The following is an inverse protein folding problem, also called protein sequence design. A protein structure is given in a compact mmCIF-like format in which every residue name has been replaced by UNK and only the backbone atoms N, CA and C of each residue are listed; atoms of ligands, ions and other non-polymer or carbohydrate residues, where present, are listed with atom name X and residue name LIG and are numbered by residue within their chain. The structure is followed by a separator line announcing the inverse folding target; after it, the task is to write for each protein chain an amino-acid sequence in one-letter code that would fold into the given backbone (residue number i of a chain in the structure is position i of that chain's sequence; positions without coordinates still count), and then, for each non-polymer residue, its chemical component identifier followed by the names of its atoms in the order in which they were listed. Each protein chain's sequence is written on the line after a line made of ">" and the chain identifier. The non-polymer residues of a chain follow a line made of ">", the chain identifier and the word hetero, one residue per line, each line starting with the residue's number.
data_IF_554554005198
#
_entry.id   IF_554554005198
#
_cell.length_a   1.000
_cell.length_b   1.000
_cell.length_c   1.000
_cell.angle_alpha   90.00
_cell.angle_beta   90.00
_cell.angle_gamma   90.00
#
_symmetry.space_group_name_H-M   'P 1'
#
loop_
_entity.id
_entity.type
_entity.pdbx_description
1 polymer ?
#
# COMPACT_ATOMS: atom_id res chain seq x y z
N UNK A 1 53.31 -13.97 -46.99
CA UNK A 1 53.99 -12.45 -46.12
C UNK A 1 53.03 -11.93 -45.03
N UNK A 2 52.67 -11.40 -46.44
CA UNK A 2 51.31 -9.94 -45.62
C UNK A 2 50.15 -10.41 -45.60
N UNK A 3 49.57 -12.05 -45.20
CA UNK A 3 48.41 -12.25 -45.10
C UNK A 3 48.62 -12.58 -43.34
N UNK A 4 49.59 -13.14 -43.01
CA UNK A 4 50.23 -13.62 -41.79
C UNK A 4 50.70 -12.32 -40.97
N UNK A 5 50.91 -11.26 -41.17
CA UNK A 5 51.02 -9.78 -41.00
C UNK A 5 49.95 -9.02 -40.75
N UNK A 6 48.62 -9.52 -41.67
CA UNK A 6 47.82 -8.41 -41.45
C UNK A 6 46.68 -9.11 -40.60
N UNK A 7 47.14 -10.63 -40.49
CA UNK A 7 46.31 -11.45 -39.24
C UNK A 7 46.76 -11.34 -37.99
N UNK A 8 47.90 -10.99 -37.65
CA UNK A 8 48.76 -10.80 -36.46
C UNK A 8 48.29 -9.01 -36.00
N UNK A 9 48.13 -8.37 -36.71
CA UNK A 9 47.53 -7.01 -36.47
C UNK A 9 46.28 -6.94 -36.08
N UNK A 10 45.16 -7.96 -36.78
CA UNK A 10 44.05 -7.69 -36.42
C UNK A 10 43.91 -8.37 -34.68
N UNK A 11 44.71 -9.65 -34.81
CA UNK A 11 44.71 -10.57 -33.40
C UNK A 11 45.17 -9.53 -32.60
N UNK A 12 46.38 -8.53 -32.26
CA UNK A 12 46.73 -7.82 -31.42
C UNK A 12 45.34 -6.85 -31.34
N UNK A 13 44.63 -6.06 -32.49
CA UNK A 13 43.38 -4.80 -31.99
C UNK A 13 42.26 -5.98 -31.31
N UNK A 14 42.53 -6.86 -31.53
CA UNK A 14 41.47 -7.65 -30.72
C UNK A 14 41.48 -8.14 -29.65
N UNK A 15 42.66 -8.20 -28.94
CA UNK A 15 43.58 -8.56 -27.60
C UNK A 15 43.25 -6.81 -26.96
N UNK A 16 43.62 -5.80 -27.55
CA UNK A 16 43.21 -4.46 -26.93
C UNK A 16 42.07 -4.08 -26.84
N UNK A 17 41.06 -4.41 -27.48
CA UNK A 17 39.53 -4.21 -27.63
C UNK A 17 38.90 -5.66 -25.76
N UNK A 18 39.20 -6.03 -26.55
CA UNK A 18 38.95 -7.66 -25.10
C UNK A 18 39.69 -6.95 -23.73
N UNK A 19 41.08 -6.08 -23.68
CA UNK A 19 41.14 -5.14 -22.69
C UNK A 19 40.48 -4.01 -22.10
N UNK A 20 40.54 -2.89 -23.26
CA UNK A 20 39.63 -1.82 -22.67
C UNK A 20 38.00 -2.36 -22.49
N UNK A 21 37.57 -3.28 -23.27
CA UNK A 21 35.98 -3.75 -22.64
C UNK A 21 36.29 -4.26 -20.78
N UNK A 22 37.33 -5.24 -20.80
CA UNK A 22 37.52 -5.37 -19.15
C UNK A 22 37.38 -4.51 -18.58
N UNK A 23 38.13 -3.65 -18.71
CA UNK A 23 38.64 -2.05 -18.05
C UNK A 23 36.88 -1.51 -17.69
N UNK A 24 36.33 -1.39 -19.13
CA UNK A 24 35.25 -0.76 -18.78
C UNK A 24 33.75 -1.51 -18.07
N UNK A 25 34.40 -2.80 -18.31
CA UNK A 25 33.27 -3.40 -17.29
C UNK A 25 33.63 -3.72 -15.93
N UNK A 26 34.84 -3.74 -15.56
CA UNK A 26 35.42 -3.24 -14.10
C UNK A 26 35.02 -2.03 -13.48
N UNK A 27 35.10 -1.17 -14.14
CA UNK A 27 34.81 0.46 -13.58
C UNK A 27 33.43 0.85 -13.50
N UNK A 28 32.99 0.14 -14.01
CA UNK A 28 30.85 -0.15 -14.10
C UNK A 28 30.34 -1.04 -13.35
N UNK A 29 30.96 -1.54 -12.40
CA UNK A 29 30.69 -2.85 -11.73
C UNK A 29 31.23 -2.25 -10.32
N UNK A 30 32.17 -1.27 -9.91
CA UNK A 30 32.38 -0.91 -8.98
C UNK A 30 31.50 0.41 -9.07
N UNK A 31 31.16 1.24 -9.98
CA UNK A 31 30.12 2.36 -10.19
C UNK A 31 28.96 1.66 -9.51
N UNK A 32 28.13 0.71 -9.77
CA UNK A 32 27.28 -0.13 -9.26
C UNK A 32 27.23 -0.57 -8.10
N UNK A 33 28.13 -1.26 -7.65
CA UNK A 33 28.43 -1.53 -6.44
C UNK A 33 28.20 -0.20 -5.08
N UNK A 34 28.74 0.67 -5.95
CA UNK A 34 28.71 2.31 -4.86
C UNK A 34 27.40 2.71 -5.16
N UNK A 35 26.97 2.69 -6.28
CA UNK A 35 25.23 3.09 -6.24
C UNK A 35 24.34 2.60 -5.15
N UNK A 36 24.63 0.79 -5.40
CA UNK A 36 23.65 -0.29 -5.24
C UNK A 36 24.01 -0.41 -3.30
N UNK A 37 25.07 0.43 -2.42
CA UNK A 37 25.53 0.58 -1.19
C UNK A 37 24.80 2.26 -0.94
N UNK A 38 25.07 2.95 -1.40
CA UNK A 38 24.13 4.22 -1.20
C UNK A 38 22.06 4.30 -1.01
N UNK A 39 22.13 3.35 -2.52
CA UNK A 39 20.43 2.70 -2.20
C UNK A 39 20.34 2.22 -0.81
N UNK A 40 20.82 1.36 -0.55
CA UNK A 40 20.80 0.45 0.60
C UNK A 40 20.81 1.73 2.01
N UNK A 41 22.14 1.95 1.96
CA UNK A 41 22.11 3.26 3.60
C UNK A 41 20.77 4.04 3.35
N UNK A 42 20.60 4.82 2.19
CA UNK A 42 19.47 5.28 2.10
C UNK A 42 18.00 4.98 2.63
N UNK A 43 18.14 3.32 2.14
CA UNK A 43 16.30 2.84 2.80
C UNK A 43 16.61 2.54 3.97
N UNK A 44 17.75 2.22 4.84
CA UNK A 44 18.01 1.43 6.19
C UNK A 44 17.84 2.67 7.03
N UNK A 45 17.94 4.00 6.36
CA UNK A 45 17.97 5.22 7.10
C UNK A 45 16.42 5.76 7.58
N UNK A 46 15.45 5.44 6.67
CA UNK A 46 14.16 5.89 6.30
C UNK A 46 13.37 4.71 7.34
N UNK A 47 14.16 3.53 7.91
CA UNK A 47 13.18 2.63 8.29
C UNK A 47 12.56 2.90 9.71
N UNK A 48 13.39 3.67 10.50
CA UNK A 48 12.73 3.76 11.90
C UNK A 48 11.65 4.76 11.88
N UNK A 49 11.55 6.06 10.54
CA UNK A 49 10.67 6.90 11.21
C UNK A 49 9.14 6.41 10.17
N UNK A 50 9.34 4.74 9.25
CA UNK A 50 8.20 4.23 8.36
C UNK A 50 7.84 3.50 9.27
N UNK A 51 8.50 2.88 10.64
CA UNK A 51 7.86 1.44 11.32
C UNK A 51 7.23 3.01 12.49
N UNK A 52 7.74 3.75 12.80
CA UNK A 52 7.28 5.11 13.70
C UNK A 52 5.51 5.18 13.40
N UNK A 53 5.42 5.38 12.03
CA UNK A 53 4.33 5.81 11.53
C UNK A 53 3.28 4.71 11.45
N UNK A 54 4.19 3.81 11.17
CA UNK A 54 3.38 2.30 10.49
C UNK A 54 2.35 1.62 12.25
N UNK A 55 3.25 1.83 13.24
CA UNK A 55 2.87 1.76 14.33
C UNK A 55 1.77 2.85 14.95
N UNK A 56 2.07 3.79 14.75
CA UNK A 56 0.99 4.82 14.79
C UNK A 56 -0.10 4.24 14.57
N UNK A 57 -0.47 4.68 13.17
CA UNK A 57 -1.73 3.97 12.67
C UNK A 57 -2.14 2.91 12.89
N UNK A 58 -1.42 1.84 13.02
CA UNK A 58 -2.06 0.66 13.81
C UNK A 58 -2.59 0.62 15.03
N UNK A 59 -2.27 1.87 16.25
CA UNK A 59 -3.11 1.71 17.14
C UNK A 59 -4.37 2.57 16.89
N UNK A 60 -3.97 3.41 15.99
CA UNK A 60 -5.49 4.40 15.69
C UNK A 60 -6.45 3.21 15.07
N UNK A 61 -6.40 2.08 14.25
CA UNK A 61 -6.59 1.21 13.72
C UNK A 61 -7.24 0.10 14.75
N UNK A 62 -7.04 0.16 16.30
CA UNK A 62 -7.44 -0.85 16.56
C UNK A 62 -6.68 -2.21 17.33
N UNK A 63 -4.99 -1.73 16.45
CA UNK A 63 -4.40 -3.29 16.79
C UNK A 63 -3.22 -2.66 18.04
N UNK A 64 -3.58 -1.71 19.06
CA UNK A 64 -2.37 -1.43 20.17
C UNK A 64 -1.47 -1.97 20.56
N UNK A 65 -2.17 -3.44 19.95
CA UNK A 65 -0.51 -4.22 20.87
C UNK A 65 0.57 -5.15 19.84
N UNK A 66 -0.25 -4.50 18.43
CA UNK A 66 0.53 -4.86 17.32
C UNK A 66 1.74 -4.21 17.68
N UNK A 67 2.64 -4.73 16.68
CA UNK A 67 4.32 -4.28 16.48
C UNK A 67 4.74 -4.41 14.79
N UNK A 68 5.16 -3.65 13.96
CA UNK A 68 5.80 -4.30 12.58
C UNK A 68 7.36 -3.30 13.25
N UNK A 69 7.72 -4.52 12.45
CA UNK A 69 9.33 -4.04 12.10
C UNK A 69 10.06 -4.45 10.37
N UNK A 70 10.83 -3.97 9.96
CA UNK A 70 11.12 -3.85 8.76
C UNK A 70 12.90 -4.38 8.74
N UNK A 71 12.93 -6.14 8.65
CA UNK A 71 14.52 -6.51 8.53
C UNK A 71 15.09 -6.09 6.97
N UNK A 72 15.94 -5.20 7.14
CA UNK A 72 16.85 -4.80 6.11
C UNK A 72 17.64 -5.39 6.09
N UNK A 73 17.96 -6.78 4.87
CA UNK A 73 19.47 -6.94 5.11
C UNK A 73 20.12 -7.19 3.23
N UNK A 74 21.48 -7.33 3.45
CA UNK A 74 22.69 -7.27 2.29
C UNK A 74 22.77 -8.55 1.40
N UNK A 75 22.58 -8.80 0.09
CA UNK A 75 22.88 -10.10 -0.85
C UNK A 75 24.52 -9.30 -1.16
N UNK A 76 25.18 -10.18 -1.63
CA UNK A 76 26.02 -10.19 -2.33
C UNK A 76 25.94 -10.20 -3.85
N UNK A 77 24.45 -10.42 -4.06
CA UNK A 77 23.91 -10.36 -6.07
C UNK A 77 23.80 -9.17 -5.38
N UNK A 78 23.98 -8.15 -6.90
CA UNK A 78 23.54 -6.82 -6.81
C UNK A 78 22.31 -7.02 -7.84
N UNK A 79 21.32 -7.16 -7.50
CA UNK A 79 20.06 -7.37 -8.17
C UNK A 79 19.33 -5.71 -9.36
N UNK A 80 18.55 -5.70 -9.97
CA UNK A 80 18.02 -4.72 -10.61
C UNK A 80 17.66 -3.57 -9.40
N UNK A 81 16.79 -4.29 -8.20
CA UNK A 81 16.44 -3.22 -6.91
C UNK A 81 17.50 -2.94 -5.82
N UNK A 82 18.48 -2.79 -6.32
CA UNK A 82 20.02 -2.67 -5.61
C UNK A 82 20.25 -4.15 -4.95
N UNK A 83 21.00 -3.86 -3.47
CA UNK A 83 21.68 -5.03 -2.70
C UNK A 83 20.68 -5.16 -1.06
N UNK A 84 19.45 -4.62 -1.36
CA UNK A 84 18.70 -4.81 -0.26
C UNK A 84 17.54 -6.01 -0.50
N UNK A 85 17.73 -6.80 0.69
CA UNK A 85 16.75 -7.86 1.29
C UNK A 85 15.41 -7.35 2.18
N UNK A 86 14.48 -6.74 1.87
CA UNK A 86 13.30 -6.51 3.00
C UNK A 86 12.15 -7.49 3.29
N UNK A 87 12.14 -7.72 4.51
CA UNK A 87 11.19 -8.43 5.26
C UNK A 87 10.27 -7.61 6.04
N UNK A 88 8.70 -7.24 5.72
CA UNK A 88 7.84 -6.90 6.85
C UNK A 88 7.73 -7.87 7.84
N UNK A 89 8.01 -7.70 9.30
CA UNK A 89 7.68 -8.59 10.26
C UNK A 89 6.66 -7.97 10.89
N UNK A 90 5.72 -8.84 11.52
CA UNK A 90 4.99 -8.20 12.43
C UNK A 90 4.16 -8.82 13.72
N UNK A 91 4.20 -8.38 14.72
CA UNK A 91 3.68 -9.43 16.12
C UNK A 91 2.52 -8.85 16.31
N UNK A 92 1.81 -9.67 16.74
CA UNK A 92 -0.28 -9.51 16.70
C UNK A 92 -0.36 -9.17 18.45
N UNK A 93 0.23 -9.06 19.22
CA UNK A 93 0.17 -9.44 20.89
C UNK A 93 1.74 -9.12 21.44
N UNK A 94 1.73 -7.84 22.64
CA UNK A 94 2.83 -8.09 23.61
C UNK A 94 3.22 -9.66 23.63
N UNK A 95 4.26 -9.54 23.80
CA UNK A 95 5.03 -11.04 23.93
C UNK A 95 5.07 -12.49 22.95
N UNK A 96 4.43 -11.81 21.90
CA UNK A 96 4.65 -12.56 20.78
C UNK A 96 5.83 -12.56 20.01
N UNK A 97 6.46 -13.76 19.20
CA UNK A 97 7.91 -13.27 18.09
C UNK A 97 7.31 -12.28 17.11
N UNK A 98 8.23 -12.13 16.27
CA UNK A 98 8.01 -11.50 15.01
C UNK A 98 8.40 -12.27 14.14
N UNK A 99 7.17 -12.29 12.89
CA UNK A 99 7.21 -13.81 11.65
C UNK A 99 6.54 -12.73 11.09
N UNK A 100 6.82 -13.11 9.60
CA UNK A 100 6.80 -12.55 8.08
C UNK A 100 5.13 -12.49 8.48
N UNK A 101 4.84 -11.52 7.67
CA UNK A 101 3.18 -11.13 8.18
C UNK A 101 2.39 -11.56 7.40
N UNK A 102 2.69 -11.74 5.84
CA UNK A 102 2.24 -13.69 5.34
C UNK A 102 1.74 -14.65 6.39
N UNK A 103 2.56 -14.84 7.17
CA UNK A 103 2.12 -16.13 7.73
C UNK A 103 1.24 -15.99 9.46
N UNK A 104 1.00 -14.67 9.68
CA UNK A 104 0.56 -14.59 11.47
C UNK A 104 -0.05 -14.07 11.32
N UNK A 105 -0.42 -12.53 9.87
CA UNK A 105 -2.22 -11.48 10.25
C UNK A 105 -3.19 -12.44 9.81
N UNK A 106 -4.41 -12.00 10.40
CA UNK A 106 -5.62 -12.23 9.81
C UNK A 106 -5.79 -11.50 8.59
N UNK A 107 -6.65 -11.98 7.96
CA UNK A 107 -7.37 -11.07 6.60
C UNK A 107 -8.00 -9.84 7.24
N UNK A 108 -8.31 -9.21 8.45
CA UNK A 108 -8.81 -7.82 8.78
C UNK A 108 -7.54 -7.05 9.16
N UNK A 109 -6.64 -7.79 9.71
CA UNK A 109 -4.88 -7.14 9.91
C UNK A 109 -4.55 -6.77 8.60
N UNK A 110 -4.54 -7.73 7.88
CA UNK A 110 -3.67 -7.41 6.40
C UNK A 110 -4.10 -6.18 5.82
N UNK A 111 -5.75 -6.46 5.97
CA UNK A 111 -5.97 -5.20 5.03
C UNK A 111 -6.08 -3.62 5.73
N UNK A 112 -5.94 -3.87 7.05
CA UNK A 112 -5.53 -2.55 7.85
C UNK A 112 -4.04 -2.08 7.91
N UNK A 113 -2.84 -3.08 8.11
CA UNK A 113 -2.00 -2.66 7.64
C UNK A 113 -1.11 -2.21 6.11
N UNK A 114 -2.37 -3.01 5.06
CA UNK A 114 -2.06 -2.58 3.71
C UNK A 114 -2.66 -0.95 3.34
N UNK A 115 -4.15 -0.64 4.12
CA UNK A 115 -4.07 0.49 4.37
C UNK A 115 -3.30 1.75 5.17
N UNK A 116 -2.33 0.96 6.14
CA UNK A 116 -1.57 1.76 6.81
C UNK A 116 -0.20 2.26 6.02
N UNK A 117 0.29 1.71 5.42
CA UNK A 117 1.29 1.30 4.21
C UNK A 117 0.44 2.46 3.12
N UNK A 118 -0.44 2.13 2.64
CA UNK A 118 -0.85 2.65 1.18
C UNK A 118 -0.91 4.27 1.70
N UNK A 119 -1.38 4.68 2.95
CA UNK A 119 -1.58 5.95 3.37
C UNK A 119 -0.40 6.63 3.17
N UNK A 120 0.51 6.22 4.13
CA UNK A 120 1.75 6.69 4.21
C UNK A 120 2.57 7.01 2.81
N UNK A 121 2.46 5.60 2.10
CA UNK A 121 2.96 6.06 0.28
C UNK A 121 2.34 6.96 0.23
N UNK A 122 1.14 6.98 0.26
CA UNK A 122 -0.16 8.43 -0.86
C UNK A 122 0.53 9.82 -0.99
N UNK A 123 1.41 10.19 0.05
CA UNK A 123 2.43 11.18 -0.54
C UNK A 123 3.40 11.41 -1.50
N UNK A 124 3.32 10.06 -1.57
CA UNK A 124 5.22 9.86 -2.76
C UNK A 124 4.87 9.06 -3.48
N UNK A 125 3.67 8.45 -3.65
CA UNK A 125 3.21 7.53 -5.15
C UNK A 125 2.15 8.64 -5.57
N UNK A 126 2.35 8.37 -7.50
CA UNK A 126 1.64 9.19 -8.03
C UNK A 126 0.41 8.15 -8.83
N UNK A 127 -0.16 7.47 -7.88
CA UNK A 127 -1.98 6.62 -8.32
C UNK A 127 -2.48 7.48 -8.91
N UNK A 128 -3.09 7.48 -9.44
CA UNK A 128 -4.26 7.86 -10.50
C UNK A 128 -5.45 7.48 -9.51
N UNK A 129 -6.04 6.73 -8.84
CA UNK A 129 -6.79 6.20 -8.54
C UNK A 129 -6.44 4.48 -7.13
N UNK A 130 -7.39 4.58 -6.44
CA UNK A 130 -7.17 3.05 -5.85
C UNK A 130 -8.47 2.62 -4.92
N UNK A 131 -8.83 1.38 -5.01
CA UNK A 131 -10.10 0.89 -4.42
C UNK A 131 -9.81 0.40 -3.33
N UNK A 132 -10.71 0.49 -2.50
CA UNK A 132 -10.82 -0.30 -1.10
C UNK A 132 -11.96 -1.32 -1.20
N UNK A 133 -12.12 -2.66 -1.14
CA UNK A 133 -13.17 -3.37 -1.28
C UNK A 133 -13.38 -4.02 0.38
N UNK A 134 -14.48 -3.73 1.00
CA UNK A 134 -14.95 -4.45 2.65
C UNK A 134 -13.50 -4.19 3.51
N UNK A 135 -12.88 -3.24 3.44
CA UNK A 135 -11.72 -3.25 4.48
C UNK A 135 -12.21 -2.58 5.61
N UNK A 136 -13.20 -2.33 6.28
CA UNK A 136 -14.04 -1.92 7.52
C UNK A 136 -14.77 -3.61 7.96
N UNK A 137 -14.56 -4.52 7.12
CA UNK A 137 -15.03 -5.61 8.04
C UNK A 137 -14.54 -6.23 9.21
N UNK A 138 -15.05 -6.57 10.15
CA UNK A 138 -14.85 -6.82 11.47
C UNK A 138 -14.56 -5.78 12.53
N UNK A 139 -14.65 -3.94 11.79
CA UNK A 139 -14.35 -3.50 12.62
C UNK A 139 -15.65 -2.61 12.99
N UNK A 140 -15.62 -1.90 14.09
CA UNK A 140 -16.95 -0.62 14.47
C UNK A 140 -16.36 0.37 15.18
N UNK A 141 -17.39 1.36 15.53
CA UNK A 141 -17.29 2.44 15.93
C UNK A 141 -15.85 3.53 15.62
N UNK A 142 -15.40 3.63 16.73
CA UNK A 142 -14.00 4.47 16.69
C UNK A 142 -13.17 4.39 15.50
N UNK A 143 -12.95 2.82 15.54
CA UNK A 143 -11.92 2.48 14.46
C UNK A 143 -12.48 2.61 12.90
N UNK A 144 -13.73 2.26 13.03
CA UNK A 144 -14.18 2.54 11.42
C UNK A 144 -14.58 4.19 11.30
N UNK A 145 -14.25 4.63 12.35
CA UNK A 145 -13.72 5.87 11.67
C UNK A 145 -13.12 6.59 11.40
N UNK A 146 -11.52 5.97 12.45
CA UNK A 146 -10.09 6.29 12.20
C UNK A 146 -9.93 5.47 10.70
N UNK A 147 -10.02 4.58 10.25
CA UNK A 147 -10.28 4.14 8.89
C UNK A 147 -10.76 5.19 7.36
N UNK A 148 -12.14 5.80 7.88
CA UNK A 148 -12.53 6.64 6.76
C UNK A 148 -11.54 7.99 7.04
N UNK A 149 -11.43 8.59 7.94
CA UNK A 149 -10.06 9.52 8.23
C UNK A 149 -8.66 9.23 7.04
N UNK A 150 -8.18 8.29 7.51
CA UNK A 150 -7.35 7.88 6.69
C UNK A 150 -7.53 7.78 4.92
N UNK A 151 -8.63 7.41 4.61
CA UNK A 151 -9.56 7.47 3.28
C UNK A 151 -9.40 8.61 3.25
N UNK A 152 -10.32 9.44 3.43
CA UNK A 152 -10.18 11.00 3.38
C UNK A 152 -8.83 11.35 3.20
N UNK A 153 -7.98 11.68 4.47
CA UNK A 153 -6.54 11.76 3.75
C UNK A 153 -5.84 11.38 2.69
N UNK A 154 -6.07 10.12 2.17
CA UNK A 154 -5.58 9.88 0.69
C UNK A 154 -6.16 10.43 -0.27
N UNK A 155 -7.53 10.99 -0.52
CA UNK A 155 -8.02 11.25 -1.02
C UNK A 155 -7.55 12.70 -1.85
N UNK A 156 -7.00 13.53 -0.73
CA UNK A 156 -6.34 14.87 -1.03
C UNK A 156 -5.19 14.59 -2.24
N UNK A 157 -4.59 13.56 -2.58
CA UNK A 157 -3.62 13.18 -3.47
C UNK A 157 -4.01 12.13 -4.54
N UNK A 158 -5.17 11.59 -4.66
CA UNK A 158 -5.66 10.66 -5.15
C UNK A 158 -7.14 10.41 -5.56
N UNK A 159 -7.69 9.84 -6.27
CA UNK A 159 -9.31 9.57 -6.21
C UNK A 159 -9.28 8.14 -5.41
N UNK A 160 -9.89 7.93 -4.32
CA UNK A 160 -10.23 7.15 -3.54
C UNK A 160 -11.44 6.47 -3.61
N UNK A 161 -11.89 5.75 -4.15
CA UNK A 161 -13.35 4.59 -4.08
C UNK A 161 -13.10 3.35 -3.11
N UNK A 162 -14.82 3.80 -2.13
CA UNK A 162 -14.39 2.66 -1.25
C UNK A 162 -15.83 2.22 -1.04
N UNK A 163 -15.81 0.67 -1.00
CA UNK A 163 -17.10 -0.33 -0.80
C UNK A 163 -16.86 -0.51 0.52
N UNK A 164 -17.96 -0.16 1.36
CA UNK A 164 -18.03 0.04 2.54
C UNK A 164 -19.57 -0.58 2.92
N UNK A 165 -20.16 -1.14 4.09
CA UNK A 165 -21.23 -1.61 4.59
C UNK A 165 -21.20 -0.62 6.12
N UNK A 166 -20.32 0.32 6.54
CA UNK A 166 -20.14 1.16 7.82
C UNK A 166 -20.26 2.43 7.16
N UNK A 167 -21.60 3.10 8.53
CA UNK A 167 -21.87 4.76 7.86
C UNK A 167 -20.93 5.80 8.64
N UNK A 168 -20.07 5.25 9.51
CA UNK A 168 -18.43 5.91 9.82
C UNK A 168 -17.62 6.15 8.57
N UNK A 169 -17.65 5.27 7.89
CA UNK A 169 -16.62 5.14 6.04
C UNK A 169 -17.46 5.67 5.33
N UNK A 170 -18.33 5.93 4.86
CA UNK A 170 -18.86 6.29 4.04
C UNK A 170 -19.81 7.70 4.22
N UNK A 171 -19.45 8.19 5.53
CA UNK A 171 -20.18 9.93 5.96
C UNK A 171 -18.93 10.24 5.60
N UNK A 172 -17.64 9.90 5.48
CA UNK A 172 -16.31 10.58 4.80
C UNK A 172 -16.25 11.10 3.36
N UNK A 173 -16.98 10.26 2.79
CA UNK A 173 -16.58 10.55 1.16
C UNK A 173 -17.23 12.14 0.87
N UNK A 174 -16.51 11.63 -0.40
CA UNK A 174 -17.32 13.68 -0.82
C UNK A 174 -18.71 12.98 -1.93
N UNK A 175 -18.68 11.83 -2.34
CA UNK A 175 -19.54 11.50 -3.24
C UNK A 175 -20.03 9.93 -2.94
N UNK A 176 -21.47 9.89 -2.37
CA UNK A 176 -21.95 8.35 -2.20
C UNK A 176 -22.90 7.83 -3.22
N UNK A 177 -22.24 6.63 -3.54
CA UNK A 177 -23.11 5.50 -4.55
C UNK A 177 -23.82 4.57 -3.80
N UNK A 178 -25.34 4.86 -3.88
CA UNK A 178 -25.86 3.35 -3.35
C UNK A 178 -26.10 1.87 -4.57
N UNK A 179 -25.97 1.24 -3.95
CA UNK A 179 -26.16 -0.18 -4.43
C UNK A 179 -27.17 -0.22 -4.28
N UNK A 180 -28.02 -1.20 -4.89
CA UNK A 180 -29.54 -1.43 -4.72
C UNK A 180 -29.86 -2.57 -5.35
N UNK A 181 -31.03 -3.63 -4.78
CA UNK A 181 -31.14 -4.72 -6.12
C UNK A 181 -32.85 -3.99 -6.05
N UNK A 182 -33.26 -4.43 -7.47
CA UNK A 182 -34.63 -4.27 -7.84
C UNK A 182 -35.04 -5.23 -9.03
N UNK A 183 -36.49 -5.77 -8.53
CA UNK A 183 -37.48 -7.00 -9.39
C UNK A 183 -37.61 -6.00 -10.75
N UNK A 184 -37.30 -6.76 -11.92
CA UNK A 184 -37.59 -6.50 -13.18
C UNK A 184 -37.57 -7.60 -13.92
N UNK A 185 -39.13 -7.70 -14.47
CA UNK A 185 -39.74 -9.40 -15.06
C UNK A 185 -39.34 -10.19 -14.86
N UNK A 186 -39.25 -10.61 -13.11
CA UNK A 186 -39.09 -11.78 -12.42
C UNK A 186 -37.29 -12.05 -12.61
N UNK A 187 -36.39 -10.96 -12.92
CA UNK A 187 -35.00 -10.94 -12.64
C UNK A 187 -34.89 -9.67 -11.34
N UNK A 188 -33.94 -10.12 -10.38
CA UNK A 188 -33.05 -9.55 -10.05
C UNK A 188 -31.76 -8.67 -10.54
N UNK A 189 -31.98 -7.37 -11.00
CA UNK A 189 -31.12 -6.61 -11.33
C UNK A 189 -30.39 -5.48 -10.22
N UNK A 190 -28.99 -5.67 -10.11
CA UNK A 190 -28.25 -4.72 -9.12
C UNK A 190 -28.12 -3.75 -9.84
N UNK A 191 -28.42 -2.36 -9.37
CA UNK A 191 -28.36 -1.01 -9.56
C UNK A 191 -27.71 -0.05 -8.81
N UNK A 192 -27.08 0.98 -9.59
CA UNK A 192 -26.14 1.71 -8.65
C UNK A 192 -26.84 3.40 -8.61
N UNK A 193 -26.93 4.29 -7.64
CA UNK A 193 -27.61 5.39 -8.03
C UNK A 193 -26.88 6.13 -7.60
N UNK A 194 -25.87 7.67 -7.61
CA UNK A 194 -25.79 8.48 -6.98
C UNK A 194 -26.65 9.39 -6.18
N UNK A 195 -26.02 9.67 -4.90
CA UNK A 195 -27.30 10.31 -3.95
C UNK A 195 -26.86 12.02 -3.48
N UNK A 196 -28.08 12.63 -3.82
CA UNK A 196 -28.11 14.07 -4.03
C UNK A 196 -27.78 14.10 -1.72
N UNK A 197 -27.72 15.58 -1.51
CA UNK A 197 -27.23 15.51 0.03
C UNK A 197 -28.06 15.04 0.88
N UNK A 198 -29.44 15.27 0.89
CA UNK A 198 -30.80 15.08 1.76
C UNK A 198 -30.63 13.08 1.21
N UNK A 199 -30.57 12.74 0.55
CA UNK A 199 -30.73 11.24 0.29
C UNK A 199 -29.39 10.97 1.16
N UNK A 200 -27.99 11.29 0.96
CA UNK A 200 -27.19 10.81 1.81
C UNK A 200 -27.50 10.79 3.18
N UNK A 201 -27.72 11.87 3.65
CA UNK A 201 -28.31 11.63 5.44
C UNK A 201 -28.95 10.67 5.08
N UNK A 202 -30.21 10.37 5.12
CA UNK A 202 -31.31 9.52 5.11
C UNK A 202 -30.75 8.27 5.28
N UNK A 203 -29.92 7.81 4.23
CA UNK A 203 -29.13 6.50 3.66
C UNK A 203 -28.05 6.33 5.11
N UNK A 204 -26.90 7.23 5.72
CA UNK A 204 -26.31 7.26 6.71
C UNK A 204 -26.96 6.84 7.99
N UNK A 205 -28.41 7.26 8.09
CA UNK A 205 -29.03 7.00 9.13
C UNK A 205 -29.64 5.69 8.85
N UNK A 206 -29.89 5.59 8.49
CA UNK A 206 -30.12 3.80 7.65
C UNK A 206 -29.76 2.76 8.20
N UNK A 207 -28.25 3.26 7.77
CA UNK A 207 -26.76 2.73 7.73
C UNK A 207 -26.77 2.59 9.30
N UNK A 208 -27.15 3.87 9.90
CA UNK A 208 -26.91 3.68 11.96
C UNK A 208 -28.11 3.01 12.38
N UNK A 209 -29.29 3.04 12.11
CA UNK A 209 -30.25 2.62 12.58
C UNK A 209 -30.89 1.23 12.26
N UNK A 210 -30.70 0.39 11.20
CA UNK A 210 -30.71 -0.76 10.50
C UNK A 210 -32.38 -0.90 10.03
N UNK A 211 -33.20 0.60 10.64
CA UNK A 211 -34.34 0.89 9.95
C UNK A 211 -34.65 2.24 9.41
N UNK A 212 -35.25 1.98 8.12
CA UNK A 212 -35.50 3.79 7.48
C UNK A 212 -36.36 4.39 8.38
N UNK A 213 -37.27 4.40 9.64
CA UNK A 213 -37.97 5.14 10.24
C UNK A 213 -37.14 5.86 11.53
N UNK A 214 -36.21 5.44 11.73
CA UNK A 214 -36.19 6.29 12.73
C UNK A 214 -35.24 7.61 13.06
N UNK A 215 -36.24 8.78 13.55
CA UNK A 215 -36.12 10.19 13.44
C UNK A 215 -34.79 10.09 14.68
N UNK A 216 -33.94 9.53 15.60
CA UNK A 216 -33.00 9.89 16.58
C UNK A 216 -31.90 9.25 15.67
N UNK A 217 -31.84 8.53 14.73
CA UNK A 217 -30.50 8.09 13.83
C UNK A 217 -30.79 9.27 12.26
N UNK A 218 -31.48 10.60 12.22
CA UNK A 218 -31.38 10.95 11.15
C UNK A 218 -30.65 12.45 11.97
N UNK A 219 -30.93 12.83 13.16
CA UNK A 219 -30.11 13.73 14.02
C UNK A 219 -28.89 13.54 13.88
N UNK A 220 -28.06 12.25 14.22
CA UNK A 220 -26.96 11.46 14.22
C UNK A 220 -26.00 11.78 12.72
N UNK A 221 -26.72 11.56 11.60
CA UNK A 221 -26.47 11.83 10.66
C UNK A 221 -25.85 12.98 10.02
N UNK A 222 -26.82 14.34 10.56
CA UNK A 222 -26.73 15.31 10.33
C UNK A 222 -25.34 16.21 10.47
#
# INVERSE_FOLDING_TARGET
>A
KNDIESKILTQNDIDNDIIKIEESVRSLMLNLKAAAVKIHNKRRSVIPDFEKLMNKNLIELGMEKSDIKIDLSETEIIQKNGISIGKLLFKSNKGSIYNELRDVASGGEISRIMLSIKSILSKYTKLASIIFDEIDTGISGTVSSKVGELMKFMSQNMQVIVITHTAQVASKGNFHFKVFKREQNDKVITDIKILSDKERVNEIAEMLSGDKSNKSANELAN
#
